data_IF_312379084120
#
_entry.id   IF_312379084120
#
_cell.length_a   1.000
_cell.length_b   1.000
_cell.length_c   1.000
_cell.angle_alpha   90.00
_cell.angle_beta   90.00
_cell.angle_gamma   90.00
#
_symmetry.space_group_name_H-M   'P 1'
#
loop_
_entity.id
_entity.type
_entity.pdbx_description
1 polymer ?
#
# COMPACT_ATOMS: atom_id res chain seq x y z
N UNK A 1 53.92 -50.31 -27.23
CA UNK A 1 55.30 -49.22 -27.04
C UNK A 1 54.44 -48.09 -26.82
N UNK A 2 55.19 -47.22 -26.13
CA UNK A 2 55.11 -45.84 -26.75
C UNK A 2 53.94 -44.86 -26.73
N UNK A 3 53.72 -43.53 -26.16
CA UNK A 3 53.41 -42.24 -26.06
C UNK A 3 52.58 -41.75 -27.27
N UNK A 4 51.93 -40.57 -26.99
CA UNK A 4 51.72 -39.34 -26.06
C UNK A 4 51.11 -38.31 -26.85
N UNK A 5 49.82 -37.56 -25.89
CA UNK A 5 49.48 -36.45 -26.29
C UNK A 5 48.28 -36.39 -26.92
N UNK A 6 47.26 -35.39 -27.01
CA UNK A 6 46.78 -33.64 -26.37
C UNK A 6 46.08 -33.62 -25.82
N UNK A 7 45.83 -32.71 -25.04
CA UNK A 7 44.80 -32.00 -24.70
C UNK A 7 43.39 -31.41 -25.22
N UNK A 8 42.69 -31.03 -25.25
CA UNK A 8 41.87 -30.13 -25.41
C UNK A 8 41.13 -29.94 -25.01
N UNK A 9 40.75 -29.05 -23.93
CA UNK A 9 39.90 -28.62 -22.66
C UNK A 9 38.54 -27.54 -23.52
N UNK A 10 37.08 -28.46 -23.47
CA UNK A 10 36.60 -27.20 -23.99
C UNK A 10 35.00 -26.91 -22.80
N UNK A 11 35.57 -25.57 -22.32
CA UNK A 11 34.69 -24.88 -21.17
C UNK A 11 33.33 -24.52 -21.95
N UNK A 12 32.65 -25.22 -21.60
CA UNK A 12 30.94 -24.20 -21.91
C UNK A 12 30.86 -24.11 -20.61
N UNK A 13 30.56 -22.54 -20.40
CA UNK A 13 29.75 -21.91 -19.90
C UNK A 13 28.69 -21.85 -19.84
N UNK A 14 27.70 -22.49 -19.16
CA UNK A 14 26.23 -22.15 -19.45
C UNK A 14 25.68 -21.46 -18.48
N UNK A 15 25.93 -19.77 -19.18
CA UNK A 15 25.81 -18.49 -18.34
C UNK A 15 23.80 -19.10 -17.87
N UNK A 16 23.78 -19.82 -17.08
CA UNK A 16 21.76 -19.97 -16.61
C UNK A 16 21.86 -18.11 -16.54
N UNK A 17 21.47 -17.75 -17.21
CA UNK A 17 20.56 -16.27 -17.14
C UNK A 17 19.40 -16.45 -16.12
N UNK A 18 19.47 -16.21 -15.21
CA UNK A 18 18.35 -16.17 -14.39
C UNK A 18 17.53 -14.85 -14.83
N UNK A 19 16.51 -15.41 -15.39
CA UNK A 19 15.25 -15.04 -15.88
C UNK A 19 15.20 -13.72 -14.27
N UNK A 20 15.39 -13.01 -13.60
CA UNK A 20 14.65 -12.02 -12.42
C UNK A 20 13.36 -11.87 -12.89
N UNK A 21 12.65 -12.78 -11.94
CA UNK A 21 11.22 -12.05 -11.93
C UNK A 21 11.19 -11.65 -10.72
N UNK A 22 10.75 -10.52 -10.85
CA UNK A 22 9.93 -9.14 -9.79
C UNK A 22 8.83 -9.91 -9.37
N UNK A 23 8.98 -10.39 -7.64
CA UNK A 23 7.95 -10.96 -6.74
C UNK A 23 7.27 -9.84 -6.18
N UNK A 24 5.86 -9.42 -6.53
CA UNK A 24 5.07 -8.94 -5.38
C UNK A 24 4.75 -9.26 -4.72
N UNK A 25 4.36 -8.73 -3.57
CA UNK A 25 3.88 -9.46 -2.02
C UNK A 25 2.10 -9.65 -2.46
N UNK A 26 1.73 -10.08 -3.28
CA UNK A 26 0.52 -10.87 -3.71
C UNK A 26 0.98 -11.18 -5.24
N UNK A 27 0.85 -12.48 -5.24
CA UNK A 27 0.64 -13.58 -6.51
C UNK A 27 -0.47 -13.44 -7.60
N UNK A 28 -0.97 -11.57 -7.98
CA UNK A 28 -1.50 -11.45 -9.16
C UNK A 28 -0.52 -10.33 -10.08
N UNK A 29 -0.80 -11.33 -11.25
CA UNK A 29 0.17 -10.47 -12.32
C UNK A 29 0.33 -9.04 -12.13
N UNK A 30 1.92 -8.56 -12.33
CA UNK A 30 2.50 -7.53 -12.49
C UNK A 30 2.52 -7.03 -13.73
N UNK A 31 1.48 -6.34 -14.34
CA UNK A 31 1.51 -5.24 -15.48
C UNK A 31 0.14 -4.35 -15.60
N UNK A 32 -0.88 -4.53 -14.87
CA UNK A 32 -1.95 -3.20 -15.10
C UNK A 32 -1.91 -2.77 -13.46
N UNK A 33 -1.25 -1.33 -13.87
CA UNK A 33 -2.14 -0.80 -12.88
C UNK A 33 -3.25 -0.41 -12.68
N UNK A 34 -4.06 -1.18 -11.47
CA UNK A 34 -5.31 -1.30 -11.29
C UNK A 34 -6.77 -0.37 -11.74
N UNK A 35 -6.05 0.98 -11.67
CA UNK A 35 -6.62 2.18 -11.74
C UNK A 35 -6.67 2.62 -12.91
N UNK A 36 -6.10 2.12 -14.11
CA UNK A 36 -6.53 2.95 -15.67
C UNK A 36 -7.26 2.09 -16.13
N UNK A 37 -7.62 1.07 -15.77
CA UNK A 37 -8.63 0.09 -16.81
C UNK A 37 -9.93 -0.60 -15.87
N UNK A 38 -10.90 -0.19 -15.59
CA UNK A 38 -11.97 -0.88 -15.20
C UNK A 38 -11.93 -2.59 -14.41
N UNK A 39 -12.20 -2.56 -13.42
CA UNK A 39 -12.43 -4.06 -12.80
C UNK A 39 -13.99 -4.35 -12.69
N UNK A 40 -14.09 -5.86 -13.04
CA UNK A 40 -15.23 -6.65 -12.60
C UNK A 40 -15.19 -6.97 -10.99
N UNK A 41 -16.14 -7.36 -10.26
CA UNK A 41 -16.80 -7.57 -8.83
C UNK A 41 -15.99 -9.59 -8.91
N UNK A 42 -15.51 -9.74 -7.97
CA UNK A 42 -14.75 -11.18 -7.56
C UNK A 42 -15.58 -12.13 -6.70
N UNK A 43 -16.68 -11.19 -6.07
CA UNK A 43 -17.21 -11.52 -4.70
C UNK A 43 -18.41 -11.10 -4.77
N UNK A 44 -19.73 -11.64 -3.74
CA UNK A 44 -20.90 -11.70 -3.96
C UNK A 44 -21.31 -10.40 -3.02
N UNK A 45 -21.95 -9.36 -3.79
CA UNK A 45 -22.78 -8.36 -2.27
C UNK A 45 -23.25 -9.24 -0.80
N UNK A 46 -22.82 -7.87 0.29
CA UNK A 46 -23.12 -8.58 2.10
C UNK A 46 -24.19 -6.91 1.94
N UNK A 47 -25.05 -7.44 2.04
CA UNK A 47 -26.29 -6.39 2.45
C UNK A 47 -26.04 -6.08 4.32
N UNK A 48 -26.48 -5.08 4.47
CA UNK A 48 -25.65 -4.35 5.83
C UNK A 48 -26.40 -3.12 6.37
N UNK A 49 -27.12 -3.01 7.19
CA UNK A 49 -27.69 -1.82 7.94
C UNK A 49 -26.26 -1.15 8.14
N UNK A 50 -27.03 -0.10 8.19
CA UNK A 50 -26.38 1.35 8.60
C UNK A 50 -26.21 1.68 10.19
N UNK A 51 -24.92 2.12 10.63
CA UNK A 51 -24.71 2.65 11.91
C UNK A 51 -25.09 3.58 12.21
N UNK A 52 -25.65 4.44 11.70
CA UNK A 52 -26.50 5.74 12.30
C UNK A 52 -27.89 5.81 10.80
N UNK A 53 -28.92 6.46 11.32
CA UNK A 53 -29.66 6.66 9.95
C UNK A 53 -29.44 7.51 9.05
N UNK A 54 -29.58 7.50 7.97
CA UNK A 54 -28.85 8.15 7.07
C UNK A 54 -30.02 9.60 7.12
N UNK A 55 -31.30 9.65 7.48
CA UNK A 55 -32.30 10.84 7.41
C UNK A 55 -32.39 11.93 7.67
N UNK A 56 -30.85 12.29 9.22
CA UNK A 56 -30.51 12.86 10.06
C UNK A 56 -29.04 13.39 9.22
N UNK A 57 -28.66 12.88 8.41
CA UNK A 57 -27.03 13.16 8.23
C UNK A 57 -27.57 14.48 7.00
N UNK A 58 -26.33 15.56 7.50
CA UNK A 58 -26.46 16.48 6.31
C UNK A 58 -24.92 16.23 5.45
N UNK A 59 -25.27 17.11 4.39
CA UNK A 59 -24.00 17.20 3.51
C UNK A 59 -22.84 17.86 4.08
N UNK A 60 -21.71 17.99 3.91
CA UNK A 60 -20.16 18.12 4.28
C UNK A 60 -20.12 19.37 3.83
N UNK A 61 -20.55 20.05 2.95
CA UNK A 61 -21.06 21.32 2.72
C UNK A 61 -21.27 22.53 3.28
N UNK A 62 -22.75 22.23 3.62
CA UNK A 62 -23.53 22.83 5.26
C UNK A 62 -22.48 23.54 5.86
N UNK A 63 -21.35 22.48 6.91
CA UNK A 63 -20.64 22.89 7.87
C UNK A 63 -19.55 24.14 7.41
N UNK A 64 -19.49 23.83 6.28
CA UNK A 64 -17.82 24.31 5.42
C UNK A 64 -18.41 26.36 4.63
N UNK A 65 -19.98 26.37 4.90
CA UNK A 65 -19.94 27.26 3.86
C UNK A 65 -19.81 27.58 2.89
N UNK A 66 -19.62 26.51 2.45
CA UNK A 66 -19.45 26.31 0.39
C UNK A 66 -20.61 26.29 0.03
N UNK A 67 -21.72 27.84 0.00
CA UNK A 67 -22.93 27.75 -0.82
C UNK A 67 -21.63 27.40 -2.25
N UNK A 68 -22.63 27.10 -3.37
CA UNK A 68 -23.64 25.87 -3.66
C UNK A 68 -22.82 25.10 -4.88
N UNK A 69 -22.80 23.99 -4.66
CA UNK A 69 -23.67 22.99 -5.47
C UNK A 69 -24.53 23.05 -6.39
N UNK A 70 -25.02 23.03 -7.44
CA UNK A 70 -26.36 23.80 -7.83
C UNK A 70 -26.90 22.97 -9.19
N UNK A 71 -28.21 23.33 -8.84
CA UNK A 71 -29.14 22.92 -10.12
C UNK A 71 -29.02 24.09 -11.09
N UNK A 72 -28.37 23.69 -12.02
CA UNK A 72 -28.05 24.91 -13.39
C UNK A 72 -29.54 25.34 -14.03
N UNK A 73 -30.55 25.76 -13.35
CA UNK A 73 -31.62 26.38 -13.93
C UNK A 73 -33.07 25.55 -13.92
N UNK A 74 -33.50 24.45 -14.32
CA UNK A 74 -34.25 23.11 -14.61
C UNK A 74 -33.07 21.79 -14.49
N UNK A 75 -33.89 21.20 -12.73
CA UNK A 75 -33.63 19.89 -12.61
C UNK A 75 -33.75 18.91 -13.48
N UNK A 76 -32.40 18.53 -14.18
CA UNK A 76 -32.30 17.37 -14.95
C UNK A 76 -31.38 15.99 -14.55
N UNK A 77 -31.33 16.03 -13.13
CA UNK A 77 -30.61 14.85 -12.51
C UNK A 77 -31.73 13.77 -12.20
N UNK A 78 -31.58 12.63 -12.70
CA UNK A 78 -31.99 11.24 -12.60
C UNK A 78 -31.54 10.53 -11.45
N UNK A 79 -33.20 9.53 -11.20
CA UNK A 79 -32.71 8.63 -10.05
C UNK A 79 -32.30 7.40 -10.51
N UNK A 80 -31.18 6.47 -10.23
CA UNK A 80 -30.43 5.33 -10.41
C UNK A 80 -31.37 4.42 -10.37
N UNK A 81 -32.12 3.55 -11.12
CA UNK A 81 -32.65 2.59 -10.82
C UNK A 81 -32.48 1.44 -10.58
N UNK A 82 -31.15 1.37 -11.31
CA UNK A 82 -30.50 -0.04 -11.04
C UNK A 82 -28.77 0.25 -10.90
N UNK A 83 -28.93 1.20 -9.48
CA UNK A 83 -27.79 1.11 -8.74
C UNK A 83 -26.95 0.10 -8.35
N UNK A 84 -27.17 -1.32 -8.54
CA UNK A 84 -26.24 -2.63 -8.57
C UNK A 84 -25.55 -3.28 -9.61
N UNK A 85 -25.98 -1.72 -10.77
CA UNK A 85 -25.28 -2.38 -12.05
C UNK A 85 -23.94 -1.42 -12.36
N UNK A 86 -22.86 -2.26 -13.14
CA UNK A 86 -22.26 -0.88 -13.72
C UNK A 86 -22.54 -0.06 -14.35
N UNK A 87 -21.82 0.92 -14.36
CA UNK A 87 -20.81 1.79 -13.28
C UNK A 87 -21.66 2.15 -12.20
N UNK A 88 -22.67 1.90 -11.52
CA UNK A 88 -22.97 2.67 -10.33
C UNK A 88 -23.05 2.11 -8.91
N UNK A 89 -22.69 0.65 -9.42
CA UNK A 89 -22.04 0.08 -8.15
C UNK A 89 -20.52 0.38 -7.82
N UNK A 90 -20.00 0.69 -8.34
CA UNK A 90 -18.32 1.31 -7.42
C UNK A 90 -18.76 2.67 -6.98
N UNK A 91 -20.06 3.26 -6.80
CA UNK A 91 -20.51 4.45 -6.65
C UNK A 91 -20.54 4.33 -4.84
N UNK A 92 -20.07 5.05 -4.15
CA UNK A 92 -20.58 4.60 -2.62
C UNK A 92 -20.48 6.31 -1.83
N UNK A 93 -21.63 5.73 -0.50
CA UNK A 93 -22.02 6.85 0.18
C UNK A 93 -20.67 6.74 1.01
N UNK A 94 -20.84 7.65 1.56
CA UNK A 94 -19.75 8.21 2.64
C UNK A 94 -20.14 8.86 4.14
N UNK A 95 -20.33 8.47 5.29
CA UNK A 95 -20.25 8.72 6.13
C UNK A 95 -18.80 9.68 6.77
N UNK A 96 -19.02 10.75 7.02
CA UNK A 96 -17.58 11.20 7.46
C UNK A 96 -17.69 11.85 8.88
N UNK A 97 -17.22 11.35 10.05
CA UNK A 97 -17.28 11.87 11.23
C UNK A 97 -16.04 12.90 11.59
N UNK A 98 -16.14 14.14 11.72
CA UNK A 98 -15.93 15.13 12.26
C UNK A 98 -15.88 16.16 13.57
N UNK A 99 -14.57 15.27 14.44
CA UNK A 99 -15.00 15.59 16.16
C UNK A 99 -16.25 15.02 16.44
N UNK A 100 -17.43 15.56 16.74
CA UNK A 100 -18.56 14.16 16.88
C UNK A 100 -19.74 14.80 16.35
N UNK A 101 -20.29 15.40 14.86
CA UNK A 101 -20.72 15.37 13.42
C UNK A 101 -20.03 14.86 12.33
N UNK A 102 -21.64 13.48 12.21
CA UNK A 102 -21.37 12.87 10.81
C UNK A 102 -21.75 13.35 9.70
N UNK A 103 -21.24 13.31 8.50
CA UNK A 103 -21.75 14.46 7.62
C UNK A 103 -21.45 13.29 5.95
N UNK A 104 -22.73 13.26 5.21
CA UNK A 104 -22.17 12.56 3.93
C UNK A 104 -22.02 13.57 2.83
N UNK A 105 -21.20 12.37 2.40
CA UNK A 105 -20.53 12.78 1.04
C UNK A 105 -20.63 11.49 0.14
N UNK A 106 -19.87 11.41 -1.19
CA UNK A 106 -19.71 10.17 -2.22
C UNK A 106 -18.31 10.03 -2.24
N UNK A 107 -18.32 8.87 -2.74
CA UNK A 107 -16.73 8.61 -3.35
C UNK A 107 -16.89 7.25 -4.54
N UNK A 108 -15.36 6.85 -4.77
CA UNK A 108 -15.85 6.11 -6.13
C UNK A 108 -14.67 4.67 -5.76
N UNK A 109 -15.18 3.94 -6.09
CA UNK A 109 -13.87 2.46 -5.91
C UNK A 109 -12.95 2.22 -7.03
N UNK A 110 -11.76 2.51 -7.39
CA UNK A 110 -10.85 2.60 -7.65
C UNK A 110 -9.80 1.61 -7.98
N UNK A 111 -9.94 0.50 -6.72
CA UNK A 111 -8.98 -0.37 -6.33
C UNK A 111 -10.00 -1.80 -5.58
N UNK A 112 -9.07 -2.54 -5.33
CA UNK A 112 -10.00 -3.86 -4.48
C UNK A 112 -10.31 -3.15 -3.57
N UNK A 113 -9.17 -2.05 -2.56
CA UNK A 113 -9.54 -1.35 -0.91
C UNK A 113 -9.23 -0.21 -1.43
N UNK A 114 -9.85 0.43 -2.04
CA UNK A 114 -8.94 2.18 -2.34
C UNK A 114 -10.38 2.49 -3.07
N UNK A 115 -10.54 3.72 -2.41
CA UNK A 115 -11.89 4.87 -2.54
C UNK A 115 -11.19 6.27 -3.52
N UNK A 116 -11.46 6.79 -4.56
CA UNK A 116 -11.14 8.49 -4.52
C UNK A 116 -12.23 8.89 -4.14
N UNK A 117 -12.45 10.27 -3.23
CA UNK A 117 -12.98 11.36 -3.55
C UNK A 117 -12.69 12.56 -3.01
N UNK A 118 -13.30 13.74 -2.28
CA UNK A 118 -12.88 15.02 -2.23
C UNK A 118 -12.11 15.00 -1.37
N UNK A 119 -10.63 15.78 -0.90
CA UNK A 119 -10.28 16.16 -0.09
C UNK A 119 -10.75 16.76 1.22
N UNK A 120 -12.03 17.11 1.29
CA UNK A 120 -12.57 17.81 2.06
C UNK A 120 -13.30 17.07 2.84
N UNK A 121 -13.77 15.82 2.24
CA UNK A 121 -14.72 14.88 2.62
C UNK A 121 -13.59 14.00 3.89
N UNK A 122 -12.54 14.05 3.77
CA UNK A 122 -11.30 13.74 4.43
C UNK A 122 -10.18 14.07 5.45
N UNK A 123 -10.08 15.41 5.28
CA UNK A 123 -9.46 16.47 5.94
C UNK A 123 -9.97 17.90 5.38
N UNK A 124 -10.59 18.57 6.55
CA UNK A 124 -11.03 20.07 6.40
C UNK A 124 -10.41 20.88 7.32
N UNK A 125 -9.57 21.81 7.19
CA UNK A 125 -9.59 22.21 8.57
C UNK A 125 -10.01 23.32 9.45
N UNK A 126 -11.30 23.99 8.90
CA UNK A 126 -12.73 24.66 9.32
C UNK A 126 -13.28 23.61 10.29
N UNK A 127 -13.08 22.62 9.68
CA UNK A 127 -13.71 21.03 10.81
C UNK A 127 -13.02 20.50 11.77
N UNK A 128 -11.60 21.02 12.44
CA UNK A 128 -10.89 20.44 13.28
C UNK A 128 -9.94 19.59 12.12
N UNK A 129 -9.66 19.50 11.29
CA UNK A 129 -8.47 19.02 10.38
C UNK A 129 -9.34 17.36 9.92
N UNK A 130 -8.21 16.47 10.29
CA UNK A 130 -8.67 15.31 9.72
C UNK A 130 -10.17 14.39 10.21
N UNK A 131 -10.70 13.67 9.45
CA UNK A 131 -12.02 13.41 9.84
C UNK A 131 -11.57 12.05 10.34
N UNK A 132 -12.09 11.71 12.10
CA UNK A 132 -11.91 10.81 12.69
C UNK A 132 -12.23 9.48 12.64
N UNK A 133 -13.76 9.46 11.60
CA UNK A 133 -14.07 8.20 11.16
C UNK A 133 -14.45 8.36 9.69
N UNK A 134 -14.52 7.23 8.68
CA UNK A 134 -15.18 7.03 7.82
C UNK A 134 -15.54 5.86 7.24
N UNK A 135 -16.94 5.57 7.21
CA UNK A 135 -17.21 4.48 6.27
C UNK A 135 -17.96 4.58 5.34
N UNK A 136 -17.63 3.54 4.49
CA UNK A 136 -17.88 3.88 2.50
C UNK A 136 -19.18 2.61 2.66
N UNK A 137 -20.28 3.14 2.02
CA UNK A 137 -21.37 2.01 1.57
C UNK A 137 -21.91 1.80 0.52
N UNK A 138 -21.69 1.06 -0.28
CA UNK A 138 -21.53 0.89 -1.81
C UNK A 138 -23.26 0.14 -1.78
N UNK A 139 -23.91 0.68 -2.87
CA UNK A 139 -25.62 0.26 -3.00
C UNK A 139 -26.31 0.66 -1.87
N UNK A 140 -25.81 2.09 -1.62
CA UNK A 140 -27.09 2.55 -0.56
C UNK A 140 -28.12 2.76 -0.84
N UNK A 141 -29.26 2.61 -0.11
CA UNK A 141 -30.57 2.84 -0.29
C UNK A 141 -31.28 3.50 0.97
N UNK A 142 -32.18 3.76 1.62
CA UNK A 142 -33.02 4.46 2.57
C UNK A 142 -32.37 3.60 3.33
N UNK A 143 -32.46 2.51 4.01
CA UNK A 143 -32.44 1.30 5.23
C UNK A 143 -31.20 1.00 5.14
N UNK A 144 -30.79 0.64 3.92
CA UNK A 144 -29.41 -0.21 4.03
C UNK A 144 -28.13 0.11 3.30
N UNK A 145 -27.22 -0.48 3.17
CA UNK A 145 -26.24 -1.14 2.10
C UNK A 145 -26.06 -1.97 1.32
N UNK A 146 -27.10 -2.44 -0.31
CA UNK A 146 -27.12 -3.61 -0.38
C UNK A 146 -26.09 -4.43 -0.90
N UNK A 147 -25.02 -3.83 -1.08
CA UNK A 147 -23.22 -4.32 -1.68
C UNK A 147 -22.73 -4.49 -0.48
N UNK A 148 -22.35 -3.87 0.50
CA UNK A 148 -21.24 -4.04 1.19
C UNK A 148 -20.89 -2.80 2.69
N UNK A 149 -20.21 -2.70 2.95
CA UNK A 149 -19.65 -1.50 3.47
C UNK A 149 -17.96 -1.61 3.98
N UNK A 150 -17.41 -0.79 4.00
CA UNK A 150 -16.13 -0.74 4.69
C UNK A 150 -15.47 0.09 5.54
N UNK A 151 -14.75 0.45 6.44
CA UNK A 151 -14.37 1.07 7.06
C UNK A 151 -13.33 1.52 6.87
N UNK A 152 -12.79 2.77 7.04
CA UNK A 152 -11.13 3.31 6.47
C UNK A 152 -10.63 2.77 7.46
N UNK A 153 -9.13 2.79 6.52
CA UNK A 153 -7.71 2.87 7.38
C UNK A 153 -6.76 3.64 7.10
N UNK A 154 -6.50 4.37 6.00
CA UNK A 154 -5.60 5.23 6.05
C UNK A 154 -6.01 6.34 4.49
N UNK A 155 -5.80 7.56 4.97
CA UNK A 155 -6.72 8.72 4.31
C UNK A 155 -4.81 9.46 3.36
N UNK A 156 -5.11 9.70 2.12
CA UNK A 156 -4.39 10.47 1.63
C UNK A 156 -4.61 11.88 0.83
N UNK A 157 -4.33 12.86 0.97
CA UNK A 157 -4.37 14.06 0.90
C UNK A 157 -3.46 14.80 0.22
N UNK A 158 -3.67 15.63 -0.72
CA UNK A 158 -2.64 17.07 -1.37
C UNK A 158 -2.08 17.51 -0.16
N UNK A 159 -1.11 17.66 0.18
CA UNK A 159 -0.45 18.63 0.89
C UNK A 159 -0.77 20.32 0.78
N UNK A 160 -1.10 20.73 -1.14
CA UNK A 160 -1.68 22.01 -1.20
C UNK A 160 -3.29 22.26 -0.31
N UNK A 161 -3.89 21.06 -0.31
CA UNK A 161 -5.13 20.89 0.04
C UNK A 161 -4.83 21.32 1.45
N UNK A 162 -4.23 20.98 2.03
CA UNK A 162 -4.13 20.76 3.83
C UNK A 162 -3.63 22.57 4.12
N UNK A 163 -2.60 23.17 3.56
CA UNK A 163 -1.91 24.29 3.40
C UNK A 163 -3.34 25.29 2.71
N UNK A 164 -4.02 25.13 1.96
CA UNK A 164 -4.55 26.52 1.40
C UNK A 164 -6.11 25.87 1.24
N UNK A 165 -6.81 25.12 1.31
CA UNK A 165 -8.14 24.43 1.04
C UNK A 165 -8.68 24.90 -0.28
N UNK A 166 -7.69 25.17 -1.15
CA UNK A 166 -7.68 25.55 -2.19
C UNK A 166 -8.86 24.18 -3.01
N UNK A 167 -9.89 25.00 -4.41
CA UNK A 167 -10.57 23.85 -5.12
C UNK A 167 -9.78 23.35 -5.82
N UNK A 168 -8.16 24.17 -6.07
CA UNK A 168 -7.53 23.07 -7.46
C UNK A 168 -6.49 21.90 -6.66
N UNK A 169 -7.10 22.01 -5.47
CA UNK A 169 -6.39 20.10 -5.19
C UNK A 169 -7.27 19.44 -4.14
N UNK A 170 -8.44 19.50 -4.40
CA UNK A 170 -9.57 19.05 -3.43
C UNK A 170 -9.27 17.75 -3.62
N UNK A 171 -8.81 16.83 -3.41
CA UNK A 171 -8.38 15.12 -3.96
C UNK A 171 -7.69 14.58 -3.01
N UNK A 172 -8.71 13.30 -2.78
CA UNK A 172 -8.02 12.37 -1.80
C UNK A 172 -8.17 11.02 -2.18
N UNK A 173 -7.65 10.22 -1.69
CA UNK A 173 -7.29 8.74 -1.91
C UNK A 173 -7.84 8.43 -0.29
N UNK A 174 -8.60 7.24 -0.48
CA UNK A 174 -8.91 6.72 0.98
C UNK A 174 -8.30 5.25 1.06
N UNK A 175 -7.98 4.39 1.79
CA UNK A 175 -7.83 2.69 1.96
C UNK A 175 -8.65 1.94 2.77
N UNK A 176 -9.54 1.23 2.54
CA UNK A 176 -10.29 1.04 3.21
C UNK A 176 -9.48 -0.81 4.42
N UNK A 177 -9.59 -1.10 4.86
CA UNK A 177 -9.98 -1.94 6.36
C UNK A 177 -10.28 -3.27 5.42
N UNK A 178 -11.28 -3.57 4.70
CA UNK A 178 -11.63 -4.58 4.03
C UNK A 178 -12.16 -3.90 2.66
N UNK A 179 -11.79 -5.24 1.12
CA UNK A 179 -11.49 -4.86 0.17
C UNK A 179 -13.01 -4.61 -0.55
N UNK A 180 -13.12 -3.58 -0.25
CA UNK A 180 -14.85 -3.66 -1.01
C UNK A 180 -15.16 -3.71 -2.48
N UNK A 181 -14.00 -3.49 -3.14
CA UNK A 181 -13.63 -3.44 -4.76
C UNK A 181 -14.21 -4.69 -5.44
N UNK A 182 -13.29 -5.75 -4.15
CA UNK A 182 -13.85 -7.14 -4.53
C UNK A 182 -15.16 -7.06 -4.83
N UNK A 183 -16.46 -6.84 -4.46
CA UNK A 183 -17.83 -6.99 -4.33
C UNK A 183 -18.53 -6.13 -5.34
N UNK A 184 -17.91 -4.79 -5.61
CA UNK A 184 -18.15 -3.62 -6.55
C UNK A 184 -17.39 -3.68 -7.95
N UNK A 185 -16.16 -3.92 -8.08
CA UNK A 185 -15.17 -3.61 -9.36
C UNK A 185 -14.87 -2.52 -8.79
N UNK A 186 -14.96 -1.57 -9.81
CA UNK A 186 -13.69 -0.81 -9.51
C UNK A 186 -13.92 0.14 -11.17
N UNK A 187 -13.72 1.29 -10.90
CA UNK A 187 -14.06 2.20 -12.09
C UNK A 187 -12.47 3.02 -12.63
N UNK A 188 -12.29 2.47 -14.06
CA UNK A 188 -10.45 3.32 -14.22
C UNK A 188 -10.72 4.73 -14.16
N UNK A 189 -9.17 5.37 -14.38
CA UNK A 189 -8.99 6.63 -14.44
C UNK A 189 -8.01 6.76 -15.25
N UNK A 190 -8.23 8.36 -15.81
CA UNK A 190 -7.43 8.93 -17.18
C UNK A 190 -7.14 10.56 -16.55
N UNK A 191 -6.11 10.54 -17.56
CA UNK A 191 -5.85 12.34 -17.17
C UNK A 191 -5.68 12.98 -18.90
N UNK A 192 -6.69 11.93 -19.60
CA UNK A 192 -7.13 11.70 -20.58
C UNK A 192 -8.14 12.60 -20.87
N UNK A 193 -8.05 14.03 -21.46
CA UNK A 193 -9.32 15.06 -21.23
C UNK A 193 -9.78 15.94 -22.21
N UNK A 194 -10.32 15.15 -23.22
CA UNK A 194 -11.40 16.56 -24.43
C UNK A 194 -12.64 17.46 -23.98
N UNK A 195 -12.05 18.76 -24.54
CA UNK A 195 -13.14 19.45 -24.39
C UNK A 195 -14.49 19.63 -25.11
N UNK A 196 -15.64 19.76 -24.88
CA UNK A 196 -16.77 19.39 -25.46
C UNK A 196 -16.91 17.92 -24.98
N UNK A 197 -16.55 16.91 -24.70
CA UNK A 197 -16.97 15.23 -24.66
C UNK A 197 -18.30 15.28 -23.67
N UNK A 198 -18.77 14.89 -24.13
CA UNK A 198 -20.32 14.41 -22.95
C UNK A 198 -19.85 13.23 -21.98
N UNK A 199 -19.98 14.24 -20.20
CA UNK A 199 -19.18 13.25 -19.29
C UNK A 199 -20.82 12.82 -18.38
N UNK A 200 -20.33 12.11 -17.87
CA UNK A 200 -21.75 12.10 -16.46
C UNK A 200 -20.94 11.82 -14.98
N UNK A 201 -22.05 12.27 -14.19
CA UNK A 201 -21.69 12.33 -12.82
C UNK A 201 -22.54 11.12 -12.03
N UNK A 202 -22.52 10.87 -10.76
CA UNK A 202 -23.12 10.36 -10.36
C UNK A 202 -22.90 10.13 -8.79
N UNK A 203 -23.78 10.39 -7.58
CA UNK A 203 -23.96 10.66 -6.39
C UNK A 203 -25.09 10.39 -5.69
N UNK A 204 -24.53 10.85 -4.26
CA UNK A 204 -26.04 11.20 -3.01
C UNK A 204 -26.12 12.44 -2.83
N UNK A 205 -27.15 13.36 -2.99
CA UNK A 205 -27.47 14.20 -2.87
C UNK A 205 -28.46 14.53 -1.81
N UNK A 206 -28.63 15.39 -0.83
CA UNK A 206 -29.42 15.83 0.74
C UNK A 206 -30.39 16.02 0.01
N UNK A 207 -30.73 16.79 -1.24
CA UNK A 207 -32.48 17.15 -1.24
C UNK A 207 -33.12 15.70 -2.02
N UNK A 208 -31.72 15.02 -1.68
CA UNK A 208 -33.12 13.74 -2.51
C UNK A 208 -32.97 12.36 -1.53
N UNK A 209 -32.64 12.75 -0.06
CA UNK A 209 -32.44 12.48 1.11
C UNK A 209 -30.82 12.09 1.64
N UNK A 210 -29.90 11.87 0.36
CA UNK A 210 -28.52 11.70 0.67
C UNK A 210 -28.16 9.78 0.87
N UNK A 211 -28.98 9.14 0.99
CA UNK A 211 -28.83 7.74 0.66
C UNK A 211 -29.56 7.37 -0.88
N UNK A 212 -29.51 8.10 -2.15
CA UNK A 212 -30.10 7.18 -3.34
C UNK A 212 -29.60 8.05 -4.30
N UNK A 213 -28.90 6.98 -4.98
CA UNK A 213 -28.25 7.33 -6.04
C UNK A 213 -28.59 8.73 -7.54
N UNK A 214 -28.41 9.69 -7.26
CA UNK A 214 -28.77 10.22 -8.59
C UNK A 214 -27.87 10.68 -9.60
N UNK A 215 -28.04 10.76 -10.91
CA UNK A 215 -26.82 10.79 -12.23
C UNK A 215 -27.43 12.22 -12.32
N UNK A 216 -26.40 12.65 -13.62
CA UNK A 216 -26.36 13.64 -14.32
C UNK A 216 -25.61 13.38 -15.69
N UNK A 217 -25.94 14.00 -16.88
CA UNK A 217 -25.05 13.57 -17.63
C UNK A 217 -24.98 15.27 -18.09
N UNK A 218 -23.82 16.01 -19.34
CA UNK A 218 -23.89 17.07 -19.63
C UNK A 218 -22.25 17.01 -20.51
N UNK A 219 -22.21 18.53 -21.59
CA UNK A 219 -20.82 18.31 -21.51
C UNK A 219 -19.62 19.12 -20.56
N UNK A 220 -18.65 18.40 -21.32
CA UNK A 220 -17.38 19.32 -20.70
C UNK A 220 -17.26 20.86 -21.08
N UNK A 221 -17.73 21.72 -20.34
CA UNK A 221 -17.27 23.22 -21.29
C UNK A 221 -15.86 24.16 -20.96
N UNK A 222 -15.43 23.52 -20.23
CA UNK A 222 -13.78 24.16 -19.44
C UNK A 222 -13.33 23.41 -19.03
N UNK A 223 -11.67 23.44 -19.74
CA UNK A 223 -10.72 22.45 -18.46
C UNK A 223 -9.62 23.61 -18.37
N UNK A 224 -8.86 23.93 -17.06
CA UNK A 224 -8.10 24.34 -16.39
C UNK A 224 -6.62 23.24 -16.59
N UNK A 225 -5.58 23.83 -15.53
CA UNK A 225 -4.41 22.94 -15.08
C UNK A 225 -4.75 21.83 -14.13
N UNK A 226 -5.71 22.21 -13.01
CA UNK A 226 -6.56 21.82 -12.05
C UNK A 226 -7.94 21.26 -11.84
N UNK A 227 -8.86 21.53 -12.87
CA UNK A 227 -10.44 21.93 -12.78
C UNK A 227 -10.43 21.42 -14.10
N UNK A 228 -11.88 21.09 -13.79
CA UNK A 228 -12.43 20.93 -15.40
C UNK A 228 -14.08 21.39 -14.55
N UNK A 229 -14.95 21.77 -15.45
CA UNK A 229 -16.31 22.45 -15.53
C UNK A 229 -17.60 22.08 -17.00
N UNK A 230 -18.44 21.76 -16.08
CA UNK A 230 -19.75 21.43 -16.53
C UNK A 230 -21.08 21.94 -16.24
N UNK A 231 -21.78 21.46 -17.30
CA UNK A 231 -23.15 21.87 -17.31
C UNK A 231 -24.54 20.60 -16.97
N UNK A 232 -23.44 19.71 -15.53
CA UNK A 232 -24.18 19.11 -14.83
C UNK A 232 -24.96 19.71 -13.87
N UNK A 233 -26.16 18.99 -13.57
CA UNK A 233 -26.63 19.15 -12.10
C UNK A 233 -25.96 18.90 -10.95
N UNK A 234 -26.13 19.08 -9.44
CA UNK A 234 -25.27 18.39 -8.59
C UNK A 234 -26.13 19.29 -7.50
N UNK A 235 -25.70 18.28 -6.05
CA UNK A 235 -26.25 18.96 -4.82
C UNK A 235 -25.23 18.74 -3.67
N UNK A 236 -25.45 19.33 -2.68
CA UNK A 236 -24.54 18.95 -1.70
C UNK A 236 -24.70 17.68 -0.94
N UNK A 237 -23.50 16.60 -0.73
CA UNK A 237 -23.71 15.74 -0.51
C UNK A 237 -23.07 15.01 -1.85
N UNK A 238 -22.73 14.89 -2.88
CA UNK A 238 -22.15 14.42 -4.08
C UNK A 238 -21.08 14.85 -3.85
N UNK A 239 -20.07 15.77 -3.04
CA UNK A 239 -19.15 16.25 -2.98
C UNK A 239 -18.72 14.79 -3.18
N UNK A 240 -16.97 14.78 -4.07
CA UNK A 240 -16.71 13.26 -3.90
C UNK A 240 -17.05 12.71 -5.30
N UNK A 241 -18.13 12.51 -5.70
CA UNK A 241 -19.05 11.81 -7.19
C UNK A 241 -17.68 12.41 -8.01
N UNK A 242 -17.55 10.90 -9.11
CA UNK A 242 -16.54 10.65 -9.71
C UNK A 242 -17.36 11.18 -11.55
N UNK A 243 -16.00 12.15 -11.91
CA UNK A 243 -16.65 12.51 -12.98
C UNK A 243 -15.90 11.61 -14.36
N UNK A 244 -17.09 11.16 -15.00
CA UNK A 244 -16.80 10.15 -16.23
C UNK A 244 -16.83 10.33 -17.43
N UNK A 245 -15.71 9.83 -18.41
CA UNK A 245 -15.86 10.03 -19.62
C UNK A 245 -16.81 9.23 -20.72
N UNK A 246 -17.32 8.56 -21.44
CA UNK A 246 -17.85 7.41 -22.44
C UNK A 246 -17.18 6.17 -22.33
N UNK A 247 -15.42 6.03 -22.10
CA UNK A 247 -15.04 4.82 -21.47
C UNK A 247 -15.29 4.23 -20.65
N UNK A 248 -15.88 4.95 -19.59
CA UNK A 248 -16.13 4.88 -18.36
C UNK A 248 -14.89 4.75 -17.15
N UNK A 249 -14.34 5.95 -17.32
CA UNK A 249 -12.53 6.16 -16.79
C UNK A 249 -12.84 7.76 -16.04
N UNK A 250 -12.50 7.56 -15.00
CA UNK A 250 -12.59 9.16 -14.01
C UNK A 250 -11.60 10.13 -14.47
N UNK A 251 -11.99 11.18 -14.95
CA UNK A 251 -11.80 12.43 -15.10
C UNK A 251 -11.13 13.73 -14.35
N UNK A 252 -12.35 13.40 -13.18
CA UNK A 252 -11.84 14.72 -12.57
C UNK A 252 -13.14 14.16 -11.04
N UNK A 253 -12.93 15.16 -10.39
CA UNK A 253 -13.39 14.44 -9.02
C UNK A 253 -14.70 15.84 -8.86
N UNK A 254 -15.71 15.58 -8.43
CA UNK A 254 -17.05 16.83 -8.03
C UNK A 254 -16.52 16.87 -6.65
N UNK A 255 -16.99 18.95 -6.40
CA UNK A 255 -16.68 18.94 -5.26
C UNK A 255 -17.64 20.67 -4.97
N UNK A 256 -17.89 20.70 -6.37
CA UNK A 256 -18.49 22.41 -6.13
C UNK A 256 -19.50 22.89 -7.21
N UNK A 257 -19.89 23.55 -6.74
CA UNK A 257 -20.77 24.64 -8.39
C UNK A 257 -20.37 26.28 -8.26
N UNK A 258 -20.69 26.43 -9.65
CA UNK A 258 -20.54 28.12 -9.90
C UNK A 258 -21.39 28.29 -10.86
N UNK A 259 -21.73 29.97 -10.48
CA UNK A 259 -22.74 30.14 -11.79
C UNK A 259 -22.15 30.50 -13.26
N UNK A 260 -21.97 30.02 -14.14
CA UNK A 260 -22.94 29.22 -14.71
C UNK A 260 -22.91 27.33 -14.70
N UNK A 261 -21.70 27.15 -13.99
CA UNK A 261 -21.25 25.87 -14.46
C UNK A 261 -20.68 25.24 -12.93
N UNK A 262 -20.96 23.76 -12.91
CA UNK A 262 -20.30 22.90 -11.70
C UNK A 262 -18.96 22.38 -12.08
N UNK A 263 -18.22 21.96 -11.25
CA UNK A 263 -17.06 22.10 -11.26
C UNK A 263 -15.94 21.00 -10.83
N UNK A 264 -15.23 20.11 -10.89
CA UNK A 264 -14.63 19.09 -10.54
C UNK A 264 -13.14 19.43 -10.10
N UNK A 265 -12.47 18.87 -9.36
CA UNK A 265 -10.55 18.38 -9.34
C UNK A 265 -10.17 17.58 -10.51
N UNK A 266 -9.64 18.37 -11.09
CA UNK A 266 -9.04 17.17 -12.22
C UNK A 266 -8.04 16.24 -12.01
N UNK A 267 -7.97 15.25 -13.05
CA UNK A 267 -7.42 13.95 -12.90
C UNK A 267 -6.38 14.64 -13.98
N UNK A 268 -5.15 15.14 -13.47
CA UNK A 268 -3.82 15.54 -14.40
C UNK A 268 -3.30 14.71 -14.21
N UNK A 269 -2.11 14.52 -15.19
CA UNK A 269 -0.73 13.70 -14.94
C UNK A 269 -0.13 13.94 -13.62
N UNK A 270 -0.15 14.69 -12.89
CA UNK A 270 0.53 14.76 -11.52
C UNK A 270 -0.27 13.94 -10.88
N UNK A 271 -1.76 14.51 -10.50
CA UNK A 271 -2.70 13.57 -9.57
C UNK A 271 -2.63 12.27 -10.17
N UNK A 272 -2.39 11.74 -10.84
CA UNK A 272 -3.19 10.44 -11.14
C UNK A 272 -1.35 9.26 -10.95
N UNK A 273 -0.30 10.38 -10.79
CA UNK A 273 0.42 9.84 -10.66
C UNK A 273 0.77 9.48 -8.97
N UNK A 274 -0.13 10.34 -8.64
CA UNK A 274 0.10 10.22 -6.94
C UNK A 274 -0.92 9.51 -6.64
N UNK A 275 -2.07 9.22 -7.00
CA UNK A 275 -3.09 8.41 -7.25
C UNK A 275 -3.05 6.66 -7.05
N UNK A 276 -1.65 7.00 -8.28
CA UNK A 276 -1.33 5.94 -8.84
C UNK A 276 -0.52 5.28 -7.84
N UNK A 277 0.92 6.46 -6.90
CA UNK A 277 1.25 5.98 -5.73
C UNK A 277 0.82 5.79 -4.76
N UNK A 278 -0.45 6.14 -4.35
CA UNK A 278 -1.07 5.97 -3.06
C UNK A 278 -2.01 4.44 -3.13
N UNK A 279 -2.36 4.38 -4.18
CA UNK A 279 -3.02 2.48 -4.52
C UNK A 279 -2.14 1.68 -4.82
N UNK A 280 -0.88 2.19 -5.00
CA UNK A 280 0.41 0.82 -5.19
C UNK A 280 0.56 0.07 -4.32
N UNK A 281 0.52 -1.35 -4.16
CA UNK A 281 1.43 -2.36 -3.45
C UNK A 281 2.53 -2.16 -3.85
N UNK A 282 3.69 -2.28 -2.72
CA UNK A 282 4.87 -2.24 -2.65
C UNK A 282 5.61 -3.61 -3.59
N UNK A 283 6.35 -2.92 -4.51
CA UNK A 283 7.44 -3.37 -5.21
C UNK A 283 7.93 -4.75 -4.84
N UNK A 284 8.86 -5.57 -4.75
CA UNK A 284 9.92 -6.08 -3.96
C UNK A 284 11.03 -6.36 -4.70
N UNK A 285 12.17 -5.57 -4.35
CA UNK A 285 12.98 -6.04 -5.53
C UNK A 285 14.27 -6.96 -4.39
N UNK A 286 14.44 -7.70 -5.51
CA UNK A 286 15.49 -8.83 -4.79
C UNK A 286 16.83 -8.28 -4.07
N UNK A 287 16.99 -8.81 -2.70
CA UNK A 287 17.84 -8.32 -2.14
C UNK A 287 18.97 -9.15 -1.55
N UNK A 288 18.43 -10.48 -1.34
CA UNK A 288 19.48 -11.68 -1.06
C UNK A 288 20.35 -11.63 -0.25
N UNK A 289 20.21 -10.56 0.70
CA UNK A 289 21.21 -10.75 1.86
C UNK A 289 20.56 -11.35 3.63
N UNK A 290 21.67 -11.93 4.52
CA UNK A 290 21.52 -12.24 5.64
C UNK A 290 22.01 -11.14 6.04
N UNK A 291 20.50 -11.14 7.10
CA UNK A 291 20.39 -9.83 8.03
C UNK A 291 19.97 -10.41 9.93
N UNK A 292 20.37 -9.31 10.72
CA UNK A 292 20.41 -9.65 12.33
C UNK A 292 19.33 -8.78 12.72
N UNK A 293 18.80 -9.02 13.87
CA UNK A 293 17.71 -8.32 14.79
C UNK A 293 18.32 -7.70 15.71
N UNK A 294 18.36 -6.01 15.49
CA UNK A 294 19.40 -5.16 15.79
C UNK A 294 18.45 -4.12 17.10
N UNK A 295 17.10 -4.88 17.19
CA UNK A 295 16.54 -3.69 18.18
C UNK A 295 15.44 -4.63 18.76
N UNK A 296 14.83 -4.82 20.37
CA UNK A 296 13.91 -5.49 20.93
C UNK A 296 12.30 -5.24 20.63
N UNK A 297 12.57 -3.88 20.85
CA UNK A 297 10.99 -3.20 20.27
C UNK A 297 10.97 -3.06 19.40
N UNK A 298 10.47 -4.18 18.46
CA UNK A 298 10.05 -4.11 16.75
C UNK A 298 8.49 -4.50 16.16
N UNK A 299 8.35 -4.11 15.38
CA UNK A 299 6.63 -4.57 14.89
C UNK A 299 7.41 -5.36 13.29
N UNK A 300 6.62 -7.04 13.34
CA UNK A 300 6.89 -7.89 12.30
C UNK A 300 5.54 -7.56 11.83
N UNK A 301 5.33 -7.57 10.36
CA UNK A 301 4.02 -7.22 9.61
C UNK A 301 3.74 -8.78 8.62
N UNK A 302 2.12 -8.97 8.74
CA UNK A 302 1.68 -10.02 7.83
C UNK A 302 1.93 -9.48 5.98
N UNK A 303 1.51 -8.32 6.49
CA UNK A 303 1.58 -8.04 5.03
C UNK A 303 1.58 -6.60 4.68
N UNK A 304 1.26 -5.55 3.54
CA UNK A 304 1.81 -4.05 3.66
C UNK A 304 0.63 -3.37 3.89
N UNK A 305 -0.63 -3.82 4.40
CA UNK A 305 -1.65 -3.18 4.87
C UNK A 305 -1.27 -3.03 6.25
N UNK A 306 -0.91 -3.30 6.89
CA UNK A 306 -0.27 -3.26 8.77
C UNK A 306 -1.61 -3.56 9.41
N UNK A 307 -2.58 -4.41 8.97
CA UNK A 307 -3.52 -4.69 9.87
C UNK A 307 -3.41 -6.10 10.88
N UNK A 308 -2.35 -6.77 10.46
CA UNK A 308 -2.02 -7.94 11.30
C UNK A 308 -0.42 -7.90 11.88
N UNK A 309 -0.48 -8.23 13.05
CA UNK A 309 1.25 -8.02 13.28
C UNK A 309 1.45 -10.00 13.56
N UNK A 310 2.86 -10.22 13.28
CA UNK A 310 2.82 -11.21 14.01
C UNK A 310 3.65 -11.36 15.31
N UNK A 311 3.32 -12.27 15.90
CA UNK A 311 3.96 -12.97 17.35
C UNK A 311 5.11 -12.64 17.55
N UNK A 312 5.95 -12.32 18.50
CA UNK A 312 6.96 -12.26 18.52
C UNK A 312 7.83 -13.35 19.46
N UNK A 313 7.62 -14.25 19.66
CA UNK A 313 7.73 -15.01 20.29
C UNK A 313 9.28 -15.89 20.21
N UNK A 314 9.76 -16.04 18.81
CA UNK A 314 10.70 -16.29 18.57
C UNK A 314 11.88 -15.52 17.90
N UNK A 315 11.08 -14.48 18.03
CA UNK A 315 12.29 -13.51 17.08
C UNK A 315 12.73 -12.60 18.51
N UNK A 316 14.22 -12.79 18.47
CA UNK A 316 15.00 -11.84 19.70
C UNK A 316 16.12 -11.30 18.99
N UNK A 317 16.50 -10.29 19.54
CA UNK A 317 17.72 -9.42 19.09
C UNK A 317 18.74 -10.38 18.63
N UNK A 318 20.03 -10.54 18.03
CA UNK A 318 21.07 -11.22 16.99
C UNK A 318 20.42 -12.49 16.74
N UNK A 319 19.05 -12.49 16.24
CA UNK A 319 18.68 -13.64 15.17
C UNK A 319 19.10 -13.24 13.92
N UNK A 320 19.51 -14.23 13.19
CA UNK A 320 19.77 -14.10 11.65
C UNK A 320 18.68 -14.91 10.95
N UNK A 321 18.36 -13.94 9.88
CA UNK A 321 16.82 -14.69 8.77
C UNK A 321 17.68 -14.12 7.30
N UNK A 322 17.27 -14.77 5.78
CA UNK A 322 17.93 -14.35 5.14
C UNK A 322 16.60 -13.16 4.69
N UNK A 323 16.92 -12.31 4.32
CA UNK A 323 16.40 -11.12 3.46
C UNK A 323 16.39 -11.67 2.00
N UNK A 324 15.13 -12.03 1.25
CA UNK A 324 15.41 -11.97 -0.45
C UNK A 324 14.82 -11.28 -0.89
N UNK A 325 13.90 -9.86 -0.25
CA UNK A 325 13.40 -8.64 -1.28
C UNK A 325 13.23 -7.75 -0.26
N UNK A 326 12.96 -6.87 -0.70
CA UNK A 326 13.76 -5.01 -0.41
C UNK A 326 12.15 -4.24 -0.96
N UNK A 327 11.75 -3.90 -0.05
CA UNK A 327 9.99 -3.17 -0.14
C UNK A 327 10.67 -1.84 0.07
N UNK A 328 10.28 -0.61 -0.58
CA UNK A 328 10.27 1.03 -0.69
C UNK A 328 8.39 0.95 -0.32
N UNK A 329 8.29 1.72 0.84
CA UNK A 329 6.79 1.47 0.85
C UNK A 329 6.51 3.19 0.95
N UNK A 330 5.29 3.65 0.95
CA UNK A 330 4.65 4.51 0.48
C UNK A 330 4.33 5.13 1.88
N UNK A 331 4.79 4.82 2.99
CA UNK A 331 5.04 5.67 4.37
C UNK A 331 6.37 6.03 4.95
N UNK A 332 7.23 6.03 3.69
CA UNK A 332 8.18 6.33 3.51
C UNK A 332 9.38 5.89 4.31
N UNK A 333 8.94 4.28 4.95
CA UNK A 333 9.74 3.45 5.38
C UNK A 333 9.99 2.57 4.22
N UNK A 334 11.19 1.33 4.57
CA UNK A 334 11.62 0.11 4.10
C UNK A 334 11.89 -0.84 4.21
N UNK A 335 11.21 -1.58 3.76
CA UNK A 335 10.78 -3.14 4.60
C UNK A 335 11.77 -3.96 4.44
N UNK A 336 12.07 -5.42 4.68
CA UNK A 336 13.01 -6.52 4.23
C UNK A 336 11.78 -7.78 4.42
N UNK A 337 11.17 -8.68 3.65
CA UNK A 337 10.90 -9.82 3.52
C UNK A 337 11.78 -10.56 3.99
N UNK A 338 11.66 -11.21 5.25
CA UNK A 338 12.64 -12.25 6.01
C UNK A 338 12.21 -13.68 6.22
N UNK A 339 13.18 -14.29 5.64
CA UNK A 339 12.83 -16.17 6.14
C UNK A 339 13.74 -16.52 6.70
N UNK A 340 13.44 -17.74 7.43
CA UNK A 340 14.28 -18.66 7.88
C UNK A 340 15.33 -19.54 7.82
N UNK A 341 16.17 -20.30 8.23
CA UNK A 341 17.06 -20.74 7.59
C UNK A 341 16.28 -21.89 6.43
N UNK A 342 15.05 -22.30 7.08
CA UNK A 342 14.42 -23.45 6.42
C UNK A 342 13.43 -22.65 5.26
N UNK A 343 13.69 -21.18 4.44
CA UNK A 343 12.99 -20.53 3.78
C UNK A 343 11.73 -20.54 4.84
N UNK A 344 11.12 -20.77 5.28
CA UNK A 344 9.76 -20.55 6.28
C UNK A 344 9.72 -18.94 6.05
N UNK A 345 9.10 -18.16 5.69
CA UNK A 345 8.96 -17.12 5.91
C UNK A 345 8.11 -16.25 7.01
N UNK A 346 8.94 -15.49 7.98
CA UNK A 346 8.62 -14.86 8.98
C UNK A 346 8.05 -14.01 9.01
N UNK A 347 8.01 -12.62 8.10
CA UNK A 347 7.07 -11.56 8.11
C UNK A 347 8.14 -10.46 7.64
N UNK A 348 7.47 -9.22 6.90
CA UNK A 348 8.13 -7.98 6.75
C UNK A 348 8.66 -7.30 8.14
N UNK A 349 9.81 -6.89 7.68
CA UNK A 349 10.57 -6.30 9.20
C UNK A 349 11.17 -4.76 8.00
N UNK A 350 11.00 -3.74 9.38
CA UNK A 350 11.57 -2.68 8.83
C UNK A 350 12.86 -2.64 8.76
N UNK A 351 13.97 -2.40 7.86
CA UNK A 351 14.98 -1.88 7.31
C UNK A 351 16.03 -1.45 8.87
N UNK A 352 15.13 -0.41 9.65
CA UNK A 352 15.67 -0.15 10.40
C UNK A 352 15.94 -0.94 11.78
N UNK A 353 15.29 -1.82 11.88
CA UNK A 353 15.04 -2.95 13.16
C UNK A 353 16.62 -3.57 12.77
N UNK A 354 16.91 -4.07 11.55
CA UNK A 354 17.74 -5.07 11.48
C UNK A 354 19.30 -4.04 10.46
N UNK A 355 20.35 -5.10 10.68
CA UNK A 355 21.12 -4.70 9.65
C UNK A 355 21.97 -5.96 8.78
N UNK A 356 22.42 -5.50 7.71
CA UNK A 356 23.34 -6.43 7.13
C UNK A 356 24.64 -7.33 7.53
N UNK A 357 24.33 -8.91 7.93
CA UNK A 357 25.00 -9.24 8.53
C UNK A 357 26.38 -9.72 7.55
N UNK A 358 27.59 -8.36 7.58
CA UNK A 358 29.00 -8.50 6.91
C UNK A 358 29.76 -9.44 7.76
N UNK A 359 30.56 -10.16 6.82
CA UNK A 359 32.06 -10.36 7.45
C UNK A 359 32.96 -8.97 7.59
N UNK A 360 33.58 -8.79 8.56
CA UNK A 360 34.92 -8.08 8.16
C UNK A 360 36.05 -8.48 8.27
N UNK A 361 36.97 -8.44 7.62
CA UNK A 361 38.63 -8.79 7.12
C UNK A 361 39.05 -8.67 8.43
N UNK A 362 39.67 -9.46 9.01
CA UNK A 362 40.21 -9.95 10.54
C UNK A 362 42.22 -10.35 10.01
N UNK A 363 41.92 -11.30 9.43
CA UNK A 363 43.23 -12.04 9.04
C UNK A 363 44.33 -12.24 10.42
N UNK A 364 43.52 -12.89 11.45
CA UNK A 364 44.62 -12.77 12.85
C UNK A 364 44.45 -14.44 13.51
N UNK A 365 45.86 -14.88 13.38
CA UNK A 365 45.84 -15.60 14.85
C UNK A 365 45.43 -15.72 16.13
N UNK A 366 44.42 -16.77 16.15
CA UNK A 366 43.51 -16.66 17.85
C UNK A 366 43.68 -17.94 18.26
N UNK A 367 44.00 -18.21 19.61
CA UNK A 367 43.98 -18.78 20.52
C UNK A 367 42.96 -19.55 21.32
N UNK A 368 42.16 -20.58 20.66
CA UNK A 368 41.21 -21.29 21.64
C UNK A 368 41.79 -21.33 23.04
N UNK A 369 40.80 -20.34 23.94
CA UNK A 369 40.55 -20.09 25.72
C UNK A 369 39.79 -20.31 26.64
N UNK A 370 39.40 -21.09 25.68
CA UNK A 370 37.64 -21.68 26.24
C UNK A 370 36.68 -22.98 25.76
N UNK A 371 36.59 -24.31 26.32
CA UNK A 371 36.06 -25.18 26.04
C UNK A 371 34.52 -25.23 25.92
N UNK A 372 33.48 -24.80 26.48
CA UNK A 372 32.22 -24.87 26.43
C UNK A 372 31.30 -23.84 25.35
N UNK A 373 32.47 -23.65 24.38
CA UNK A 373 31.01 -22.81 23.09
C UNK A 373 31.63 -23.72 21.96
N UNK A 374 30.36 -23.49 21.50
CA UNK A 374 29.76 -24.10 20.18
C UNK A 374 30.78 -24.01 18.93
N UNK A 375 30.70 -24.15 17.79
CA UNK A 375 30.88 -24.07 16.80
C UNK A 375 30.33 -24.43 15.74
N UNK A 376 29.43 -23.37 15.01
CA UNK A 376 28.49 -23.48 14.06
C UNK A 376 28.81 -23.42 12.98
N UNK A 377 27.87 -23.77 11.99
CA UNK A 377 27.76 -23.74 10.80
C UNK A 377 27.40 -22.39 10.23
N UNK A 378 26.54 -21.65 10.68
CA UNK A 378 26.24 -20.69 10.20
C UNK A 378 25.72 -19.78 11.30
N UNK A 379 25.11 -18.29 10.70
CA UNK A 379 24.63 -17.57 11.94
C UNK A 379 23.48 -17.99 12.64
N UNK A 380 22.54 -19.05 11.74
CA UNK A 380 21.12 -19.25 11.87
C UNK A 380 21.20 -20.38 13.46
N UNK A 381 22.56 -20.19 13.66
CA UNK A 381 22.77 -21.54 14.99
C UNK A 381 21.83 -22.93 15.62
N UNK A 382 21.13 -23.06 14.21
CA UNK A 382 20.79 -24.65 14.03
C UNK A 382 21.58 -25.55 14.03
N UNK A 383 22.85 -25.67 13.41
CA UNK A 383 23.28 -26.70 13.30
C UNK A 383 24.77 -26.46 13.81
N UNK A 384 25.10 -27.32 14.90
CA UNK A 384 26.85 -27.18 15.48
C UNK A 384 27.40 -28.29 14.47
N UNK A 385 29.08 -27.49 13.96
CA UNK A 385 29.96 -28.51 13.95
C UNK A 385 30.42 -29.23 14.38
N UNK A 386 31.15 -28.61 15.88
CA UNK A 386 31.92 -29.00 16.57
C UNK A 386 31.73 -28.19 18.67
N UNK A 387 32.28 -28.78 19.05
CA UNK A 387 32.94 -27.76 20.34
C UNK A 387 34.11 -27.04 20.16
N UNK A 388 34.43 -26.01 20.87
CA UNK A 388 35.65 -25.52 21.08
C UNK A 388 36.69 -26.39 22.12
N UNK A 389 35.31 -27.45 23.00
CA UNK A 389 36.60 -28.16 23.72
C UNK A 389 37.63 -29.13 22.61
N UNK A 390 37.02 -29.94 21.74
CA UNK A 390 37.67 -30.45 20.53
C UNK A 390 39.06 -29.19 20.19
N UNK A 391 39.29 -28.24 20.21
CA UNK A 391 40.35 -27.48 19.77
C UNK A 391 40.90 -26.44 20.97
N UNK A 392 41.24 -27.18 21.99
CA UNK A 392 41.30 -26.22 23.22
C UNK A 392 42.78 -26.36 23.29
N UNK A 393 42.97 -24.62 23.68
CA UNK A 393 44.46 -24.59 23.50
C UNK A 393 45.37 -24.67 22.12
N UNK A 394 44.72 -25.18 21.20
CA UNK A 394 45.06 -25.18 19.48
C UNK A 394 45.07 -23.23 18.97
N UNK A 395 45.91 -22.83 18.14
CA UNK A 395 45.79 -21.64 17.39
C UNK A 395 45.02 -21.80 16.27
N UNK A 396 44.14 -21.36 15.89
CA UNK A 396 43.57 -20.94 14.46
C UNK A 396 43.55 -19.81 13.86
N UNK A 397 43.21 -19.52 12.44
CA UNK A 397 43.11 -18.42 11.79
C UNK A 397 41.87 -17.85 11.49
N UNK A 398 41.39 -16.84 12.18
CA UNK A 398 40.58 -16.10 11.90
C UNK A 398 40.48 -14.95 11.16
N UNK A 399 39.66 -15.34 10.07
CA UNK A 399 40.25 -14.51 8.11
C UNK A 399 38.75 -13.25 8.61
N UNK A 400 37.69 -13.37 9.35
CA UNK A 400 36.71 -12.62 9.28
C UNK A 400 36.19 -12.57 10.85
N UNK A 401 35.39 -11.31 11.17
CA UNK A 401 34.63 -11.03 12.40
C UNK A 401 33.43 -10.36 11.65
N UNK A 402 32.38 -10.84 12.47
CA UNK A 402 30.62 -10.89 12.27
C UNK A 402 29.98 -10.10 13.57
N UNK A 403 29.71 -9.38 13.52
CA UNK A 403 28.82 -8.62 14.94
C UNK A 403 27.77 -8.86 14.14
N UNK A 404 26.74 -9.13 15.80
CA UNK A 404 25.46 -9.53 15.82
C UNK A 404 24.94 -8.21 15.82
N UNK A 405 23.17 -8.83 16.10
CA UNK A 405 22.62 -7.56 16.47
C UNK A 405 22.58 -6.97 18.06
N UNK A 406 22.81 -8.53 18.63
CA UNK A 406 22.70 -8.43 20.32
C UNK A 406 24.14 -7.74 20.76
N UNK A 407 25.33 -7.04 19.92
CA UNK A 407 26.68 -7.09 19.79
C UNK A 407 27.40 -8.16 19.98
N UNK A 408 27.42 -9.50 19.93
CA UNK A 408 28.36 -10.82 19.98
C UNK A 408 29.02 -10.76 18.74
N UNK A 409 29.96 -11.19 18.98
CA UNK A 409 30.74 -10.96 17.86
C UNK A 409 31.75 -12.42 17.66
N UNK A 410 31.39 -13.33 16.50
CA UNK A 410 31.76 -14.09 15.91
C UNK A 410 32.89 -14.60 15.32
N UNK A 411 34.02 -14.87 14.84
CA UNK A 411 34.95 -15.52 14.32
C UNK A 411 34.40 -16.67 13.48
N UNK A 412 34.92 -16.01 11.80
CA UNK A 412 35.37 -17.65 11.20
C UNK A 412 36.31 -17.99 10.76
N UNK A 413 36.33 -19.10 11.39
CA UNK A 413 38.00 -19.95 11.76
C UNK A 413 38.27 -20.75 10.75
N UNK A 414 39.47 -21.02 10.45
CA UNK A 414 40.36 -21.99 9.70
C UNK A 414 41.69 -22.74 10.30
N UNK A 415 42.25 -23.77 9.73
CA UNK A 415 43.08 -24.62 10.12
C UNK A 415 44.67 -23.60 9.58
N UNK A 416 45.31 -24.46 10.13
CA UNK A 416 46.61 -23.87 8.60
C UNK A 416 46.56 -24.60 7.36
N UNK A 417 45.88 -25.49 7.24
CA UNK A 417 45.72 -25.77 6.00
C UNK A 417 44.74 -25.36 5.30
N UNK A 418 44.36 -24.05 5.45
CA UNK A 418 43.11 -23.18 5.38
C UNK A 418 41.55 -23.50 5.25
N UNK A 419 41.72 -24.61 5.79
CA UNK A 419 40.11 -25.27 6.01
C UNK A 419 39.19 -24.79 6.42
N UNK A 420 38.33 -24.63 6.14
CA UNK A 420 36.94 -24.16 7.39
C UNK A 420 36.64 -24.82 8.47
N UNK A 421 36.15 -24.21 9.53
CA UNK A 421 36.10 -25.25 10.38
C UNK A 421 35.15 -24.88 11.08
N UNK A 422 34.42 -23.33 11.32
CA UNK A 422 33.67 -22.87 11.57
C UNK A 422 33.33 -21.47 11.96
N UNK A 423 32.04 -21.07 12.89
CA UNK A 423 32.31 -19.88 13.51
C UNK A 423 32.11 -20.28 14.66
N UNK A 424 32.75 -19.73 15.24
CA UNK A 424 33.10 -19.61 17.28
C UNK A 424 32.85 -18.05 17.47
N UNK A 425 31.96 -17.97 18.68
CA UNK A 425 32.26 -17.16 19.37
C UNK A 425 33.95 -16.44 19.86
N UNK A 426 33.92 -14.80 19.53
CA UNK A 426 35.14 -14.42 20.02
C UNK A 426 35.57 -14.49 21.39
N UNK A 427 34.47 -14.38 22.09
CA UNK A 427 34.82 -14.83 23.73
C UNK A 427 35.38 -15.87 24.20
N UNK A 428 34.88 -17.11 23.50
CA UNK A 428 36.24 -18.24 23.50
C UNK A 428 37.79 -18.38 23.11
N UNK A 429 37.90 -16.96 22.52
CA UNK A 429 39.13 -17.08 22.23
C UNK A 429 40.18 -15.67 22.55
N UNK A 430 41.71 -16.03 22.37
CA UNK A 430 42.71 -14.60 22.93
C UNK A 430 43.66 -14.35 21.92
#
# INVERSE_FOLDING_TARGET
MKRFLLVILILLLISYVLKEENVSASSINNNHTYITEPTKPIKDATPVDYEVPQENLRPIEEATGSEIERILGKDNRMLVKNYTSYPYKTIVLLNMTFTNITYIGTGTVIAPDTILTAAHNVYDSRLGGWATEITAYAGATANKATIGKAKVDKKYVLPDWINSQSSQHDLAVIKLKTPLGEQTGSLGITDKIKLNEVIQTAGYPADKGGWTLYKGSGLLKKVTDFNIYYDIDTYGGQSGSPVWNAENKIIGVHAYGSTPLNFATKINDTNLKLIKNWTSIPVGHVYNKNVTVSKSNISVWNDFQFLNKKPLTHIKVGNVYKAKYIYKHNNGQTYLSLYDNKNKWIGYFNRRDVYDLKGTLLNKKVKISKNNYVIWDSFFLDNKINLSKDFYGKTLNAKYSYKLGNKEEFYSLYDDSNKWIGYLNKKATQ
#
